data_IF_883598589953
#
_entry.id   IF_883598589953
#
_cell.length_a   1.000
_cell.length_b   1.000
_cell.length_c   1.000
_cell.angle_alpha   90.00
_cell.angle_beta   90.00
_cell.angle_gamma   90.00
#
_symmetry.space_group_name_H-M   'P 1'
#
loop_
_entity.id
_entity.type
_entity.pdbx_description
1 polymer ?
#
# COMPACT_ATOMS: atom_id res chain seq x y z
N UNK A 1 -23.96 1.33 -4.59
CA UNK A 1 -23.62 1.62 -3.43
C UNK A 1 -24.42 0.81 -2.30
N UNK A 2 -24.58 -0.57 -2.31
CA UNK A 2 -25.64 -1.26 -1.07
C UNK A 2 -25.53 -0.63 0.00
N UNK A 3 -26.62 -0.79 0.81
CA UNK A 3 -27.07 -0.53 2.08
C UNK A 3 -26.17 -2.06 3.18
N UNK A 4 -25.12 -1.23 4.27
CA UNK A 4 -23.97 -2.48 4.60
C UNK A 4 -25.14 -2.74 5.75
N UNK A 5 -25.11 -3.87 5.89
CA UNK A 5 -26.19 -4.79 7.01
C UNK A 5 -25.57 -4.34 8.56
N UNK A 6 -24.33 -3.61 9.08
CA UNK A 6 -23.50 -3.41 10.00
C UNK A 6 -23.14 -1.90 10.25
N UNK A 7 -22.92 -1.06 11.27
CA UNK A 7 -22.90 0.07 11.84
C UNK A 7 -21.33 0.46 11.86
N UNK A 8 -20.50 -0.42 10.95
CA UNK A 8 -19.10 -0.40 11.28
C UNK A 8 -18.32 -1.04 9.93
N UNK A 9 -17.22 -0.45 9.94
CA UNK A 9 -16.30 -0.78 8.54
C UNK A 9 -15.21 -1.51 9.28
N UNK A 10 -14.68 -2.68 8.11
CA UNK A 10 -13.15 -3.33 8.87
C UNK A 10 -12.35 -2.79 7.72
N UNK A 11 -10.98 -2.95 8.65
CA UNK A 11 -9.64 -2.62 8.16
C UNK A 11 -8.94 -4.03 8.39
N UNK A 12 -8.00 -3.74 8.01
CA UNK A 12 -6.89 -4.67 8.04
C UNK A 12 -5.66 -3.96 7.47
N UNK A 13 -3.93 -5.11 7.69
CA UNK A 13 -2.61 -4.83 7.46
C UNK A 13 -2.72 -6.14 6.39
N UNK A 14 -2.25 -5.39 5.05
CA UNK A 14 -1.09 -6.92 3.79
C UNK A 14 -0.17 -5.83 3.20
N UNK A 15 0.66 -6.78 2.47
CA UNK A 15 1.77 -6.61 1.70
C UNK A 15 0.91 -5.70 0.43
N UNK A 16 1.58 -5.27 -0.42
CA UNK A 16 1.25 -4.91 -1.70
C UNK A 16 0.90 -5.76 -2.84
N UNK A 17 1.47 -7.01 -2.44
CA UNK A 17 0.87 -8.01 -3.19
C UNK A 17 -0.53 -8.25 -3.34
N UNK A 18 -1.60 -7.90 -2.44
CA UNK A 18 -2.80 -7.74 -2.70
C UNK A 18 -3.52 -7.05 -3.79
N UNK A 19 -2.18 -6.00 -4.69
CA UNK A 19 -2.60 -5.55 -6.24
C UNK A 19 -2.72 -7.05 -7.07
N UNK A 20 -2.13 -7.93 -6.73
CA UNK A 20 -1.82 -9.17 -8.09
C UNK A 20 -3.21 -10.16 -7.31
N UNK A 21 -3.64 -10.06 -6.69
CA UNK A 21 -5.11 -10.88 -6.16
C UNK A 21 -6.25 -10.23 -6.45
N UNK A 22 -6.48 -9.94 -7.30
CA UNK A 22 -8.19 -9.26 -7.91
C UNK A 22 -9.52 -10.54 -7.14
N UNK A 23 -9.03 -11.70 -7.43
CA UNK A 23 -10.59 -12.35 -6.10
C UNK A 23 -10.49 -11.72 -4.77
N UNK A 24 -9.03 -12.11 -3.92
CA UNK A 24 -9.13 -11.88 -2.82
C UNK A 24 -9.65 -10.21 -2.45
N UNK A 25 -9.41 -9.23 -3.23
CA UNK A 25 -9.64 -7.58 -3.25
C UNK A 25 -11.53 -7.85 -3.03
N UNK A 26 -11.81 -8.39 -4.50
CA UNK A 26 -13.06 -8.91 -4.15
C UNK A 26 -13.74 -9.41 -3.57
N UNK A 27 -13.45 -10.43 -2.50
CA UNK A 27 -13.78 -11.18 -1.25
C UNK A 27 -13.83 -10.11 -0.20
N UNK A 28 -13.35 -9.27 0.04
CA UNK A 28 -12.62 -8.38 1.09
C UNK A 28 -13.88 -7.38 0.43
N UNK A 29 -13.80 -6.55 -0.25
CA UNK A 29 -14.95 -5.70 -0.59
C UNK A 29 -16.73 -6.20 -0.02
N UNK A 30 -16.59 -7.29 -0.40
CA UNK A 30 -17.86 -8.16 -0.12
C UNK A 30 -17.80 -8.31 1.12
N UNK A 31 -16.99 -8.54 1.56
CA UNK A 31 -17.06 -8.87 3.66
C UNK A 31 -16.88 -7.91 4.37
N UNK A 32 -16.97 -6.11 3.44
CA UNK A 32 -17.26 -5.28 4.07
C UNK A 32 -15.86 -4.64 4.52
N UNK A 33 -14.90 -5.09 4.10
CA UNK A 33 -13.70 -3.81 3.90
C UNK A 33 -13.68 -3.09 2.88
N UNK A 34 -13.08 -1.61 3.88
CA UNK A 34 -12.79 -0.35 3.25
C UNK A 34 -11.72 0.16 3.42
N UNK A 35 -11.28 -0.84 3.95
CA UNK A 35 -9.41 0.14 4.30
C UNK A 35 -8.16 -0.77 4.38
N UNK A 36 -7.33 -0.94 3.55
CA UNK A 36 -6.29 -1.71 4.12
C UNK A 36 -4.87 -0.72 4.50
N UNK A 37 -4.31 -1.27 5.80
CA UNK A 37 -2.90 -0.19 5.55
C UNK A 37 -1.96 -1.16 4.82
N UNK A 38 -0.90 -0.49 3.76
CA UNK A 38 -0.02 -1.23 3.04
C UNK A 38 1.12 -0.53 3.59
N UNK A 39 2.46 -1.54 4.08
CA UNK A 39 3.71 -0.83 4.19
C UNK A 39 4.40 -0.80 3.06
N UNK A 40 4.46 0.36 2.82
CA UNK A 40 5.34 1.05 1.31
C UNK A 40 6.87 0.99 2.04
N UNK A 41 7.09 1.58 2.84
CA UNK A 41 8.33 1.93 3.60
C UNK A 41 8.93 3.20 2.72
N UNK A 42 9.98 2.91 2.01
CA UNK A 42 10.31 3.48 0.91
C UNK A 42 10.36 3.22 -0.41
N UNK A 43 10.54 4.92 -0.98
CA UNK A 43 10.50 4.47 -2.79
C UNK A 43 11.97 4.34 -3.46
N UNK A 44 12.72 3.92 -2.19
CA UNK A 44 14.31 3.70 -2.48
C UNK A 44 14.36 2.20 -2.66
N UNK A 45 14.81 1.42 -3.42
CA UNK A 45 14.92 -0.21 -3.34
C UNK A 45 16.31 -0.42 -2.53
N UNK A 46 17.27 0.19 -2.27
CA UNK A 46 18.18 -0.16 -1.17
C UNK A 46 17.92 -0.07 -0.09
N UNK A 47 16.83 0.74 0.47
CA UNK A 47 16.33 0.45 1.33
C UNK A 47 15.32 -0.46 1.75
N UNK A 48 14.39 -0.78 1.00
CA UNK A 48 13.71 -1.56 0.99
C UNK A 48 14.24 -3.07 0.84
N UNK A 49 15.81 -3.32 0.16
CA UNK A 49 16.28 -4.43 0.37
C UNK A 49 16.83 -4.52 1.81
N UNK A 50 17.37 -3.82 2.92
CA UNK A 50 17.95 -4.13 3.62
C UNK A 50 16.95 -3.65 4.70
N UNK A 51 15.23 -3.55 4.75
CA UNK A 51 14.17 -3.34 5.64
C UNK A 51 13.69 -5.06 4.98
N UNK A 52 14.26 -5.98 3.87
CA UNK A 52 13.46 -6.83 3.85
C UNK A 52 12.09 -6.84 3.09
N UNK A 53 11.90 -5.90 2.29
CA UNK A 53 10.45 -5.79 1.70
C UNK A 53 10.62 -5.88 0.05
N UNK A 54 11.58 -6.86 -0.03
CA UNK A 54 11.46 -7.52 -1.31
C UNK A 54 10.14 -7.65 -2.86
N UNK A 55 8.83 -7.98 -1.90
CA UNK A 55 7.64 -7.83 -2.91
C UNK A 55 7.27 -5.93 -2.70
N UNK A 56 8.52 -5.03 -2.47
CA UNK A 56 7.77 -3.52 -3.01
C UNK A 56 8.78 -3.53 -3.96
N UNK A 57 9.79 -3.93 -4.36
CA UNK A 57 10.73 -4.01 -5.21
C UNK A 57 11.02 -5.10 -6.73
N UNK A 58 11.03 -4.28 -7.56
CA UNK A 58 11.01 -4.47 -9.44
C UNK A 58 9.34 -4.25 -9.79
N UNK A 59 8.89 -3.25 -8.79
CA UNK A 59 6.94 -3.09 -9.23
C UNK A 59 6.84 -1.66 -9.47
N UNK A 60 5.96 -0.95 -9.96
CA UNK A 60 5.65 -0.04 -9.64
C UNK A 60 4.67 0.15 -8.48
N UNK A 61 4.96 0.99 -7.76
CA UNK A 61 4.14 0.82 -6.21
C UNK A 61 3.01 1.83 -6.45
N UNK A 62 3.04 2.85 -7.12
CA UNK A 62 1.69 3.72 -7.17
C UNK A 62 0.81 2.63 -7.85
N UNK A 63 1.36 2.37 -9.10
CA UNK A 63 0.10 1.40 -9.70
C UNK A 63 -1.03 0.32 -9.57
N UNK A 64 0.55 -0.03 -8.34
CA UNK A 64 -0.50 -1.19 -7.54
C UNK A 64 -1.51 -0.56 -6.22
N UNK A 65 -1.35 0.38 -5.94
CA UNK A 65 -1.76 1.60 -4.97
C UNK A 65 -2.80 1.84 -6.00
N UNK A 66 -2.70 2.40 -7.08
CA UNK A 66 -4.21 2.39 -7.81
C UNK A 66 -4.84 1.22 -8.14
N UNK A 67 -4.33 0.00 -8.48
CA UNK A 67 -4.98 -1.15 -8.91
C UNK A 67 -6.31 -1.67 -7.23
N UNK A 68 -5.59 -1.25 -6.02
CA UNK A 68 -6.34 -2.11 -4.81
C UNK A 68 -7.28 -0.56 -4.68
N UNK A 69 -7.03 0.57 -5.20
CA UNK A 69 -8.15 1.60 -4.81
C UNK A 69 -9.11 1.71 -5.87
N UNK A 70 -9.07 1.11 -7.17
CA UNK A 70 -9.98 0.94 -8.60
C UNK A 70 -10.86 -0.14 -7.88
N UNK A 71 -10.31 -1.16 -7.28
CA UNK A 71 -11.44 -2.30 -6.46
C UNK A 71 -12.12 -1.83 -5.42
N UNK A 72 -11.90 -0.55 -4.70
CA UNK A 72 -12.95 -0.67 -4.31
C UNK A 72 -12.12 0.02 -2.29
N UNK A 73 -11.05 -0.32 -2.62
CA UNK A 73 -10.43 -0.35 -0.74
C UNK A 73 -9.60 0.80 -0.78
N UNK A 74 -9.70 1.91 0.52
CA UNK A 74 -8.78 2.77 0.60
C UNK A 74 -7.10 2.27 1.11
N UNK A 75 -6.55 3.31 0.47
CA UNK A 75 -4.68 2.41 1.12
C UNK A 75 -4.80 3.29 1.96
N UNK A 76 -3.91 2.92 2.79
CA UNK A 76 -3.28 3.64 4.49
C UNK A 76 -2.13 3.22 4.29
N UNK A 77 -0.99 4.35 3.03
CA UNK A 77 0.65 3.83 3.15
C UNK A 77 1.29 4.17 4.94
N UNK A 78 1.78 3.08 4.36
CA UNK A 78 3.29 3.36 5.94
C UNK A 78 4.41 3.72 5.10
N UNK A 79 5.35 4.39 6.06
CA UNK A 79 6.49 5.16 5.29
C UNK A 79 7.07 5.12 6.77
N UNK A 80 8.24 4.56 6.49
CA UNK A 80 9.61 5.24 7.24
C UNK A 80 10.75 5.82 6.25
N UNK A 81 11.49 7.02 6.77
CA UNK A 81 12.65 7.41 6.79
C UNK A 81 13.79 7.22 8.23
N UNK A 82 15.03 6.94 7.58
CA UNK A 82 16.02 7.01 8.18
C UNK A 82 16.74 5.50 8.31
N UNK A 83 16.35 4.83 6.83
CA UNK A 83 17.44 3.92 6.76
C UNK A 83 18.74 4.31 6.93
N UNK A 84 19.59 3.03 6.91
CA UNK A 84 20.99 3.34 6.44
C UNK A 84 21.78 3.88 5.21
N UNK A 85 20.90 3.77 4.55
CA UNK A 85 20.92 3.57 2.94
C UNK A 85 19.95 5.03 2.40
N UNK A 86 19.30 5.75 3.03
CA UNK A 86 18.86 6.75 3.23
C UNK A 86 20.54 8.21 3.15
N UNK A 87 19.81 8.64 1.71
CA UNK A 87 20.94 9.71 1.48
C UNK A 87 19.67 11.17 1.94
N UNK A 88 19.99 12.59 2.21
CA UNK A 88 19.21 13.58 2.28
C UNK A 88 18.41 13.66 1.42
N UNK A 89 18.38 13.34 0.16
CA UNK A 89 17.76 13.67 -1.11
C UNK A 89 15.62 12.48 -0.57
N UNK A 90 16.34 11.44 0.14
CA UNK A 90 14.61 10.76 0.55
C UNK A 90 13.75 11.49 0.87
N UNK A 91 13.63 13.01 1.20
CA UNK A 91 12.95 13.87 1.85
C UNK A 91 12.17 13.83 0.66
N UNK A 92 12.78 14.27 -0.37
CA UNK A 92 12.00 14.69 -1.59
C UNK A 92 11.51 13.48 -2.54
N UNK A 93 12.40 12.54 -2.74
CA UNK A 93 11.95 11.47 -3.13
C UNK A 93 10.12 11.05 -2.51
N UNK A 94 10.09 11.16 -1.25
CA UNK A 94 9.13 10.74 -0.66
C UNK A 94 7.93 11.62 -0.90
N UNK A 95 8.06 13.11 -0.93
CA UNK A 95 7.20 13.97 -1.41
C UNK A 95 6.87 13.50 -2.52
N UNK A 96 7.54 13.69 -3.69
CA UNK A 96 7.29 13.68 -4.62
C UNK A 96 6.53 11.88 -5.11
N UNK A 97 6.79 11.00 -4.25
CA UNK A 97 6.10 9.43 -4.29
C UNK A 97 4.90 9.85 -3.70
N UNK A 98 4.32 10.32 -2.26
CA UNK A 98 3.07 10.78 -1.72
C UNK A 98 2.30 11.66 -2.58
N UNK A 99 2.52 12.44 -3.38
CA UNK A 99 1.74 13.49 -4.24
C UNK A 99 1.61 13.16 -5.80
N UNK A 100 1.72 11.77 -6.22
CA UNK A 100 1.48 11.37 -7.01
C UNK A 100 -0.03 10.49 -6.95
#
# INVERSE_FOLDING_TARGET
MGEKKYPFTFNTQLSINLADDKELMELMVKAGFDTVFIGIESPDEESLKECGKFQNINRNLLESIKVIQNQGLQVQAGFIIGFDQDTPSIFDRMILFIQK
#
